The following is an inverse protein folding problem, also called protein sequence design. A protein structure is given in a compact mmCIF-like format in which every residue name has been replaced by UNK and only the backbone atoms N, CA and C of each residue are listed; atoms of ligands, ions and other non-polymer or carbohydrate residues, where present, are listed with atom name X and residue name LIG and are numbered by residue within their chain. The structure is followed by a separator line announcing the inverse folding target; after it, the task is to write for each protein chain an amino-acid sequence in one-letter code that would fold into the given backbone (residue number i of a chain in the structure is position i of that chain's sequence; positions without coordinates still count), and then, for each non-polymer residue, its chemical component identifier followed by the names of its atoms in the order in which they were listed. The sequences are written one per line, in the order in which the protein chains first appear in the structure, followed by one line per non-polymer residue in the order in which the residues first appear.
data_IF_378521426987
#
_entry.id   IF_378521426987
#
_cell.length_a   1.000
_cell.length_b   1.000
_cell.length_c   1.000
_cell.angle_alpha   90.00
_cell.angle_beta   90.00
_cell.angle_gamma   90.00
#
_symmetry.space_group_name_H-M   'P 1'
#
loop_
_entity.id
_entity.type
_entity.pdbx_description
1 polymer ?
#
# COMPACT_ATOMS: atom_id res chain seq x y z
N UNK A 1 -6.78 8.78 -11.85
CA UNK A 1 -7.10 7.12 -11.98
C UNK A 1 -5.83 6.51 -11.14
N UNK A 2 -6.32 5.27 -10.15
CA UNK A 2 -5.68 4.96 -9.45
C UNK A 2 -5.60 3.42 -9.74
N UNK A 3 -4.27 3.01 -9.84
CA UNK A 3 -4.52 1.12 -9.69
C UNK A 3 -3.51 0.26 -9.47
N UNK A 4 -3.94 -0.19 -8.50
CA UNK A 4 -2.98 -1.34 -7.95
C UNK A 4 -2.28 -2.04 -8.58
N UNK A 5 -0.99 -2.39 -9.08
CA UNK A 5 -0.04 -3.03 -9.61
C UNK A 5 0.37 -4.32 -8.75
N UNK A 6 0.63 -4.16 -7.49
CA UNK A 6 0.91 -5.21 -6.94
C UNK A 6 1.57 -4.91 -5.94
N UNK A 7 2.44 -5.68 -5.15
CA UNK A 7 3.38 -5.67 -4.09
C UNK A 7 4.67 -6.00 -4.48
N UNK A 8 5.85 -5.05 -3.84
CA UNK A 8 7.36 -5.70 -3.94
C UNK A 8 7.91 -5.63 -2.40
N UNK A 9 8.79 -6.70 -2.15
CA UNK A 9 9.49 -6.68 -0.90
C UNK A 9 11.05 -6.15 -1.76
N UNK A 10 11.24 -5.02 -0.70
CA UNK A 10 12.74 -4.33 -0.50
C UNK A 10 14.29 -5.38 -0.09
N UNK A 11 14.82 -5.57 -0.01
CA UNK A 11 16.16 -5.82 0.48
C UNK A 11 16.05 -6.27 1.79
N UNK A 12 15.69 -4.80 2.56
CA UNK A 12 15.59 -4.82 3.79
C UNK A 12 14.42 -5.53 4.48
N UNK A 13 14.18 -6.24 3.40
CA UNK A 13 12.32 -7.01 3.75
C UNK A 13 10.96 -5.98 4.13
N UNK A 14 10.83 -5.23 3.52
CA UNK A 14 10.16 -3.91 4.07
C UNK A 14 9.14 -4.71 2.48
N UNK A 15 7.83 -4.23 2.28
CA UNK A 15 6.74 -4.33 1.97
C UNK A 15 6.13 -3.03 1.29
N UNK A 16 6.34 -3.27 0.11
CA UNK A 16 5.85 -1.83 -1.01
C UNK A 16 5.06 -2.59 -2.01
N UNK A 17 3.97 -1.29 -1.82
CA UNK A 17 2.78 -1.47 -2.32
C UNK A 17 2.61 -0.47 -3.76
N UNK A 18 2.55 -1.14 -4.91
CA UNK A 18 2.64 -0.18 -6.34
C UNK A 18 1.79 0.18 -6.80
N UNK A 19 1.72 1.40 -7.41
CA UNK A 19 0.31 2.35 -7.92
C UNK A 19 0.42 2.90 -9.04
N UNK A 20 -0.21 2.76 -9.83
CA UNK A 20 -0.09 3.50 -11.29
C UNK A 20 -1.44 4.93 -10.60
N UNK A 21 -0.69 5.80 -10.49
CA UNK A 21 -1.04 7.33 -10.35
C UNK A 21 -1.16 8.12 -11.36
N UNK A 22 -2.18 7.97 -12.63
CA UNK A 22 -2.11 9.16 -13.50
C UNK A 22 -1.15 8.47 -14.37
N UNK A 23 -0.77 7.75 -14.40
CA UNK A 23 0.17 7.11 -15.83
C UNK A 23 1.53 6.94 -15.06
N UNK A 24 2.05 7.39 -13.92
CA UNK A 24 3.09 7.05 -13.13
C UNK A 24 3.09 5.93 -12.17
N UNK A 25 4.15 4.75 -11.84
CA UNK A 25 4.20 4.12 -11.22
C UNK A 25 4.71 4.73 -9.69
N UNK A 26 4.01 4.38 -8.72
CA UNK A 26 4.39 4.88 -7.52
C UNK A 26 4.49 3.82 -6.36
N UNK A 27 6.05 3.59 -5.77
CA UNK A 27 5.82 2.50 -4.43
C UNK A 27 5.54 3.38 -3.36
N UNK A 28 4.78 2.70 -2.55
CA UNK A 28 4.26 3.32 -1.40
C UNK A 28 4.28 2.57 -0.05
N UNK A 29 5.20 2.37 0.55
CA UNK A 29 5.23 1.64 2.11
C UNK A 29 3.90 1.56 2.53
N UNK A 30 3.81 0.29 3.18
CA UNK A 30 2.55 0.14 3.98
C UNK A 30 1.89 1.23 4.93
N UNK A 31 3.12 1.68 5.81
CA UNK A 31 2.62 2.51 6.72
C UNK A 31 2.50 4.14 6.43
N UNK A 32 3.38 4.15 5.01
CA UNK A 32 2.84 5.66 4.11
C UNK A 32 1.52 5.59 3.27
N UNK A 33 1.14 4.11 3.31
CA UNK A 33 -0.12 4.61 2.65
C UNK A 33 -1.79 4.91 2.98
N UNK A 34 -1.75 5.57 4.88
CA UNK A 34 -2.76 6.25 5.38
C UNK A 34 -2.26 7.99 4.92
N UNK A 35 -1.07 7.92 4.44
CA UNK A 35 -0.89 9.51 3.60
C UNK A 35 -1.34 9.28 2.14
N UNK A 36 -1.43 8.67 1.32
CA UNK A 36 -1.70 8.68 0.43
C UNK A 36 -3.62 8.37 -0.17
N UNK A 37 -4.51 9.73 -0.10
CA UNK A 37 -5.36 9.54 -0.88
C UNK A 37 -5.78 8.60 -1.38
N UNK A 38 -6.67 8.12 -1.66
CA UNK A 38 -7.69 6.82 -2.82
C UNK A 38 -6.22 5.61 -2.92
N UNK A 39 -5.14 5.66 -2.20
CA UNK A 39 -4.43 4.39 -2.35
C UNK A 39 -4.78 3.30 -1.84
N UNK A 40 -5.22 3.40 -0.43
CA UNK A 40 -5.76 2.44 0.81
C UNK A 40 -7.08 1.82 -0.03
N UNK A 41 -7.87 2.70 -1.08
CA UNK A 41 -8.92 2.21 -1.72
C UNK A 41 -9.16 1.56 -2.60
N UNK A 42 -8.12 1.93 -3.52
CA UNK A 42 -7.59 1.05 -4.57
C UNK A 42 -7.35 -0.23 -4.52
N UNK A 43 -6.72 -0.61 -3.38
CA UNK A 43 -6.75 -2.08 -2.77
C UNK A 43 -7.39 -2.89 -2.92
N UNK A 44 -7.16 -4.19 -3.59
CA UNK A 44 -8.13 -5.25 -3.62
C UNK A 44 -8.23 -6.05 -1.67
N UNK A 45 -9.38 -6.23 -1.82
CA UNK A 45 -10.11 -6.71 -0.35
C UNK A 45 -8.78 -7.66 0.12
N UNK A 46 -8.38 -8.57 -0.31
CA UNK A 46 -7.19 -9.36 0.38
C UNK A 46 -6.49 -8.89 0.75
N UNK A 47 -5.84 -7.78 0.18
CA UNK A 47 -4.66 -6.66 0.31
C UNK A 47 -4.95 -6.03 2.00
N UNK A 48 -6.17 -5.16 1.76
CA UNK A 48 -6.87 -4.55 3.09
C UNK A 48 -6.78 -5.23 4.11
N UNK A 49 -7.61 -6.88 4.40
CA UNK A 49 -7.46 -7.56 5.04
C UNK A 49 -5.79 -8.18 5.94
N UNK A 50 -4.84 -8.18 5.33
CA UNK A 50 -3.60 -8.48 5.43
C UNK A 50 -2.66 -7.10 6.20
N UNK A 51 -3.33 -6.14 5.26
CA UNK A 51 -3.15 -4.45 6.26
C UNK A 51 -3.36 -4.40 7.59
N UNK A 52 -5.01 -4.60 7.20
CA UNK A 52 -5.51 -4.79 8.27
C UNK A 52 -5.29 -5.44 10.16
N UNK A 53 -4.37 -6.53 9.55
CA UNK A 53 -3.93 -7.56 10.37
C UNK A 53 -2.24 -7.21 10.87
N UNK A 54 -2.05 -6.19 10.38
CA UNK A 54 -0.82 -5.84 10.63
C UNK A 54 -0.82 -4.56 11.73
N UNK A 55 -0.67 -5.01 13.06
CA UNK A 55 -0.51 -4.63 14.27
C UNK A 55 0.18 -3.38 14.27
N UNK A 56 1.19 -3.48 13.30
CA UNK A 56 2.25 -2.36 13.09
C UNK A 56 1.82 -1.20 12.63
N UNK A 57 0.82 -1.43 11.43
CA UNK A 57 0.35 -0.26 10.71
C UNK A 57 -1.06 0.28 11.38
N UNK A 58 -2.13 -0.60 12.51
CA UNK A 58 -2.93 -0.16 13.30
C UNK A 58 -2.53 0.78 14.72
N UNK A 59 -0.88 0.98 15.06
CA UNK A 59 -0.57 1.62 15.99
C UNK A 59 -0.37 3.08 15.89
N UNK A 60 -0.68 3.54 14.73
CA UNK A 60 -0.07 5.00 14.55
C UNK A 60 -1.12 5.43 14.00
N UNK A 61 -1.90 6.64 14.38
CA UNK A 61 -2.99 7.51 13.98
C UNK A 61 -2.24 8.80 14.87
#
# INVERSE_FOLDING_TARGET
MIKYLGTRKTDEGAMLYVFLINGAEKQIRESALKQYPGCYEALPASVKARISANRAWLQKL
#
